data_IF_801741851491
#
_entry.id   IF_801741851491
#
_cell.length_a   1.000
_cell.length_b   1.000
_cell.length_c   1.000
_cell.angle_alpha   90.00
_cell.angle_beta   90.00
_cell.angle_gamma   90.00
#
_symmetry.space_group_name_H-M   'P 1'
#
loop_
_entity.id
_entity.type
_entity.pdbx_description
1 polymer ?
#
# COMPACT_ATOMS: atom_id res chain seq x y z
N UNK A 1 -4.30 -9.09 6.52
CA UNK A 1 -3.04 -9.35 6.41
C UNK A 1 -2.80 -9.46 4.84
N UNK A 2 -2.25 -8.50 4.43
CA UNK A 2 -2.17 -8.21 2.90
C UNK A 2 -1.02 -9.36 2.73
N UNK A 3 -1.59 -10.19 2.21
CA UNK A 3 -0.57 -11.40 2.00
C UNK A 3 -0.35 -10.98 0.36
N UNK A 4 1.33 -10.57 0.57
CA UNK A 4 1.84 -10.06 -0.43
C UNK A 4 2.09 -10.76 -1.95
N UNK A 5 1.86 -12.29 -2.03
CA UNK A 5 2.02 -13.21 -2.70
C UNK A 5 0.48 -13.52 -3.57
N UNK A 6 -0.63 -12.87 -2.54
CA UNK A 6 -1.57 -13.11 -2.95
C UNK A 6 -2.52 -12.55 -4.65
N UNK A 7 -2.64 -13.34 -5.33
CA UNK A 7 -2.81 -12.93 -6.84
C UNK A 7 -1.18 -12.74 -8.13
N UNK A 8 -0.55 -12.99 -7.08
CA UNK A 8 0.79 -13.36 -7.85
C UNK A 8 1.07 -14.77 -8.27
N UNK A 9 1.17 -14.60 -9.84
CA UNK A 9 1.78 -15.83 -10.61
C UNK A 9 3.37 -15.81 -10.72
N UNK A 10 4.42 -16.89 -9.49
CA UNK A 10 5.67 -17.22 -9.66
C UNK A 10 6.72 -17.43 -11.07
N UNK A 11 5.64 -17.87 -11.36
CA UNK A 11 6.12 -18.25 -13.10
C UNK A 11 6.43 -16.71 -14.17
N UNK A 12 5.24 -16.33 -14.15
CA UNK A 12 5.40 -14.90 -14.91
C UNK A 12 6.34 -14.22 -14.97
N UNK A 13 6.53 -13.12 -15.49
CA UNK A 13 7.11 -11.75 -15.69
C UNK A 13 6.51 -11.19 -14.71
N UNK A 14 7.40 -9.86 -14.48
CA UNK A 14 6.80 -8.48 -13.64
C UNK A 14 5.48 -7.87 -14.58
N UNK A 15 6.01 -7.90 -15.91
CA UNK A 15 4.74 -6.62 -16.80
C UNK A 15 3.44 -7.92 -16.47
N UNK A 16 3.71 -9.69 -17.11
CA UNK A 16 2.59 -10.33 -16.77
C UNK A 16 1.17 -10.19 -15.34
N UNK A 17 2.36 -10.23 -13.99
CA UNK A 17 2.18 -9.89 -12.67
C UNK A 17 1.42 -8.20 -13.04
N UNK A 18 1.81 -7.46 -13.03
CA UNK A 18 1.19 -6.12 -13.48
C UNK A 18 -0.27 -6.50 -14.07
N UNK A 19 -0.67 -7.19 -15.02
CA UNK A 19 -1.66 -6.94 -16.01
C UNK A 19 -3.02 -8.08 -14.84
N UNK A 20 -2.11 -9.03 -14.83
CA UNK A 20 -2.97 -9.87 -13.66
C UNK A 20 -3.36 -8.85 -12.63
N UNK A 21 -2.79 -8.35 -12.43
CA UNK A 21 -3.18 -7.43 -10.38
C UNK A 21 -4.09 -6.51 -10.76
N UNK A 22 -4.00 -6.29 -11.96
CA UNK A 22 -4.88 -4.83 -12.22
C UNK A 22 -6.46 -5.82 -12.66
N UNK A 23 -6.28 -6.88 -13.08
CA UNK A 23 -7.74 -7.68 -13.49
C UNK A 23 -8.46 -7.96 -12.33
N UNK A 24 -7.42 -8.82 -11.13
CA UNK A 24 -8.07 -8.82 -9.85
C UNK A 24 -8.37 -7.60 -8.87
N UNK A 25 -7.67 -6.36 -9.28
CA UNK A 25 -8.58 -5.00 -8.54
C UNK A 25 -9.30 -4.24 -9.30
N UNK A 26 -10.12 -4.84 -10.26
CA UNK A 26 -11.43 -4.64 -10.98
C UNK A 26 -10.86 -3.89 -12.48
N UNK A 27 -9.63 -3.72 -12.85
CA UNK A 27 -9.34 -2.25 -13.71
C UNK A 27 -9.39 -3.24 -15.17
N UNK A 28 -10.24 -2.33 -16.01
CA UNK A 28 -10.29 -2.80 -17.46
C UNK A 28 -8.91 -3.19 -18.06
N UNK A 29 -8.68 -3.83 -19.29
CA UNK A 29 -7.78 -3.90 -19.44
C UNK A 29 -6.83 -3.16 -20.15
N UNK A 30 -7.19 -2.05 -20.61
CA UNK A 30 -7.34 -0.62 -21.39
C UNK A 30 -6.69 -0.03 -20.29
N UNK A 31 -7.31 0.44 -19.51
CA UNK A 31 -6.93 1.49 -17.99
C UNK A 31 -5.40 0.43 -17.50
N UNK A 32 -5.33 -1.08 -17.31
CA UNK A 32 -4.19 -1.30 -16.68
C UNK A 32 -2.79 -0.94 -18.03
N UNK A 33 -3.02 -1.01 -19.33
CA UNK A 33 -2.17 -0.60 -19.97
C UNK A 33 -1.51 0.65 -20.28
N UNK A 34 -2.69 1.54 -20.02
CA UNK A 34 -2.29 2.97 -19.48
C UNK A 34 -1.40 2.85 -18.05
N UNK A 35 -1.43 1.89 -17.31
CA UNK A 35 -0.36 2.52 -16.20
C UNK A 35 0.76 1.31 -15.94
N UNK A 36 0.61 0.51 -16.50
CA UNK A 36 2.27 0.17 -16.74
C UNK A 36 3.24 0.88 -17.31
N UNK A 37 2.98 1.67 -18.08
CA UNK A 37 4.49 2.34 -17.65
C UNK A 37 4.80 2.97 -16.28
N UNK A 38 3.77 3.72 -15.82
CA UNK A 38 3.72 4.68 -14.64
C UNK A 38 4.40 3.60 -13.74
N UNK A 39 3.45 2.35 -13.21
CA UNK A 39 4.00 1.10 -12.58
C UNK A 39 5.28 0.76 -12.38
N UNK A 40 5.69 0.54 -13.75
CA UNK A 40 7.30 0.20 -14.36
C UNK A 40 8.54 1.07 -14.12
N UNK A 41 8.27 2.66 -14.24
CA UNK A 41 8.99 3.80 -13.58
C UNK A 41 8.85 3.70 -12.49
N UNK A 42 7.74 3.57 -11.49
CA UNK A 42 7.78 3.45 -10.59
C UNK A 42 8.30 2.24 -9.40
N UNK A 43 8.05 0.68 -9.78
CA UNK A 43 8.90 0.19 -9.04
C UNK A 43 10.38 0.25 -9.12
N UNK A 44 10.82 0.98 -10.13
CA UNK A 44 12.52 0.64 -10.35
C UNK A 44 13.43 -0.38 -10.41
N UNK A 45 12.39 -1.20 -11.61
CA UNK A 45 13.02 -2.89 -11.61
C UNK A 45 13.59 -3.04 -12.96
N UNK A 46 13.42 -2.12 -14.25
CA UNK A 46 14.27 -2.17 -15.10
C UNK A 46 13.69 -3.26 -15.69
N UNK A 47 15.17 -3.52 -16.21
CA UNK A 47 15.27 -4.96 -17.11
C UNK A 47 14.54 -6.48 -16.80
N UNK A 48 14.49 -6.71 -15.32
CA UNK A 48 14.20 -7.29 -14.13
C UNK A 48 12.39 -7.46 -14.22
N UNK A 49 12.01 -6.34 -14.91
CA UNK A 49 10.40 -6.59 -15.34
C UNK A 49 9.92 -7.48 -16.29
N UNK A 50 10.80 -8.22 -17.20
CA UNK A 50 10.88 -8.71 -18.04
C UNK A 50 10.68 -10.77 -17.64
N UNK A 51 11.37 -10.91 -16.46
CA UNK A 51 11.88 -11.73 -15.83
C UNK A 51 10.70 -12.29 -14.95
N UNK A 52 10.36 -13.44 -14.72
CA UNK A 52 9.76 -14.47 -13.80
C UNK A 52 10.27 -13.81 -12.02
N UNK A 53 8.98 -13.63 -11.62
CA UNK A 53 8.97 -12.98 -9.83
C UNK A 53 9.26 -14.14 -9.67
N UNK A 54 9.67 -15.33 -9.60
CA UNK A 54 10.35 -16.40 -8.91
C UNK A 54 12.08 -15.76 -8.43
N UNK A 55 12.45 -15.04 -9.60
CA UNK A 55 13.86 -14.46 -9.69
C UNK A 55 14.47 -13.40 -8.41
N UNK A 56 13.11 -12.35 -8.23
CA UNK A 56 12.71 -11.30 -7.67
C UNK A 56 13.69 -11.50 -5.99
N UNK A 57 14.49 -10.86 -5.99
CA UNK A 57 14.50 -10.49 -4.01
C UNK A 57 13.13 -10.26 -3.81
N UNK A 58 13.24 -10.37 -1.87
CA UNK A 58 12.23 -9.86 -1.38
C UNK A 58 11.71 -8.41 -1.65
N UNK A 59 12.77 -7.87 -1.77
CA UNK A 59 12.93 -6.16 -1.63
C UNK A 59 12.06 -5.75 -3.26
N UNK A 60 12.62 -6.74 -4.23
CA UNK A 60 12.28 -6.46 -5.50
C UNK A 60 10.44 -6.44 -5.63
N UNK A 61 10.14 -7.87 -4.82
CA UNK A 61 8.35 -7.85 -5.32
C UNK A 61 7.90 -6.82 -4.48
N UNK A 62 8.08 -6.63 -3.23
CA UNK A 62 7.70 -5.87 -2.66
C UNK A 62 7.53 -4.83 -3.34
N UNK A 63 8.70 -3.88 -3.91
CA UNK A 63 8.52 -2.87 -4.78
C UNK A 63 7.40 -2.84 -5.70
N UNK A 64 7.75 -4.11 -6.23
CA UNK A 64 6.63 -4.33 -7.89
C UNK A 64 5.25 -4.38 -6.70
N UNK A 65 5.27 -5.00 -5.74
CA UNK A 65 3.50 -4.92 -5.40
C UNK A 65 2.93 -3.80 -5.22
N UNK A 66 3.78 -2.80 -4.37
CA UNK A 66 3.35 -1.96 -3.94
C UNK A 66 3.33 -1.02 -5.12
N UNK A 67 4.08 -0.78 -5.84
CA UNK A 67 3.62 0.26 -7.51
C UNK A 67 2.76 -0.42 -7.84
N UNK A 68 2.55 -1.75 -8.36
CA UNK A 68 0.20 -1.72 -8.66
C UNK A 68 -0.38 -0.79 -7.70
N UNK A 69 -0.31 -1.54 -6.04
CA UNK A 69 -1.18 -1.14 -5.08
C UNK A 69 -1.17 0.35 -5.26
N UNK A 70 -0.27 1.49 -5.40
CA UNK A 70 -0.61 2.36 -5.09
C UNK A 70 -0.77 2.93 -6.65
N UNK A 71 -0.41 2.56 -7.97
CA UNK A 71 -1.32 2.98 -8.95
C UNK A 71 -2.89 3.28 -9.36
N UNK A 72 -3.77 2.28 -8.24
CA UNK A 72 -4.88 2.41 -8.05
C UNK A 72 -5.31 3.76 -7.20
N UNK A 73 -6.77 4.38 -8.02
CA UNK A 73 -7.23 5.29 -7.19
C UNK A 73 -8.33 4.74 -6.68
N UNK A 74 -8.62 4.63 -5.32
CA UNK A 74 -10.55 4.17 -4.43
C UNK A 74 -10.89 5.38 -3.94
N UNK A 75 -11.95 4.88 -3.93
CA UNK A 75 -12.62 6.15 -2.85
C UNK A 75 -12.06 6.07 -1.48
N UNK A 76 -12.11 5.10 -1.18
CA UNK A 76 -12.20 4.63 0.31
C UNK A 76 -10.53 3.59 0.24
N UNK A 77 -9.72 4.31 1.20
CA UNK A 77 -8.46 3.12 1.16
C UNK A 77 -8.71 2.27 2.61
N UNK A 78 -8.06 1.49 2.70
CA UNK A 78 -7.73 0.59 3.90
C UNK A 78 -6.29 0.47 4.15
N UNK A 79 -5.80 0.87 4.87
CA UNK A 79 -3.95 0.18 5.23
C UNK A 79 -4.35 -0.34 6.33
N UNK A 80 -3.90 -1.67 6.47
CA UNK A 80 -2.97 -2.56 7.84
C UNK A 80 -1.25 -2.44 8.01
N UNK A 81 -1.29 -0.94 8.71
CA UNK A 81 0.07 -0.95 8.71
C UNK A 81 0.46 0.49 7.34
N UNK A 82 1.58 1.05 8.01
CA UNK A 82 1.99 2.02 6.63
C UNK A 82 3.48 1.03 6.77
N UNK A 83 3.52 0.56 5.14
CA UNK A 83 4.30 -0.39 4.38
C UNK A 83 6.00 0.92 4.26
N UNK A 84 6.73 0.47 5.09
CA UNK A 84 8.19 0.78 4.82
C UNK A 84 8.54 -0.13 3.77
N UNK A 85 8.07 0.12 2.63
CA UNK A 85 9.19 -0.68 1.44
C UNK A 85 10.76 -0.61 1.10
N UNK A 86 11.62 -1.47 0.95
CA UNK A 86 12.60 -1.09 0.30
C UNK A 86 13.74 -0.57 0.86
N UNK A 87 14.84 0.29 0.10
CA UNK A 87 15.81 1.07 1.11
C UNK A 87 15.13 1.93 1.35
N UNK A 88 16.03 3.52 1.92
CA UNK A 88 15.82 4.53 2.34
C UNK A 88 15.32 5.35 1.19
N UNK A 89 15.66 5.28 0.06
CA UNK A 89 15.78 6.40 -1.11
C UNK A 89 13.88 5.60 -1.54
N UNK A 90 13.98 4.29 -1.62
CA UNK A 90 12.42 3.96 -2.05
C UNK A 90 11.30 4.11 -1.29
N UNK A 91 12.11 4.27 0.17
CA UNK A 91 11.01 4.41 1.31
C UNK A 91 10.49 5.69 0.97
N UNK A 92 10.84 7.06 0.97
CA UNK A 92 10.69 8.29 0.53
C UNK A 92 10.18 8.21 -0.16
N UNK A 93 10.30 7.69 -1.55
CA UNK A 93 9.09 7.93 -2.68
C UNK A 93 7.93 7.06 -2.27
N UNK A 94 8.03 5.39 -1.27
CA UNK A 94 6.83 5.75 -1.48
C UNK A 94 6.01 6.32 -0.21
N UNK A 95 6.52 6.89 0.73
CA UNK A 95 5.60 7.76 1.46
C UNK A 95 4.90 8.79 0.52
N UNK A 96 6.10 9.63 0.04
CA UNK A 96 5.16 10.67 -0.54
C UNK A 96 4.33 10.09 -1.68
N UNK A 97 4.28 9.31 -2.18
CA UNK A 97 2.93 8.57 -3.28
C UNK A 97 1.88 8.04 -1.62
N UNK A 98 2.09 7.37 -0.98
CA UNK A 98 1.13 7.42 0.14
C UNK A 98 0.26 8.78 0.21
N UNK A 99 1.09 9.78 0.87
CA UNK A 99 0.74 11.06 1.09
C UNK A 99 -0.41 11.81 -0.34
N UNK A 100 0.26 11.44 -1.55
CA UNK A 100 -0.76 11.72 -2.58
C UNK A 100 -1.68 10.90 -3.06
N UNK A 101 -1.84 9.35 -2.58
CA UNK A 101 -3.35 9.01 -2.66
C UNK A 101 -4.00 9.23 -1.57
N UNK A 102 -3.90 9.33 -0.38
CA UNK A 102 -4.78 9.90 0.59
C UNK A 102 -4.94 11.09 0.16
N UNK A 103 -4.46 11.91 0.30
CA UNK A 103 -5.00 13.58 -0.06
C UNK A 103 -6.32 13.64 -0.93
N UNK A 104 -5.98 12.50 -1.88
CA UNK A 104 -7.18 12.26 -2.91
C UNK A 104 -8.17 11.42 -2.92
N UNK A 105 -8.03 10.91 -1.85
CA UNK A 105 -9.17 9.94 -1.35
C UNK A 105 -10.25 10.13 -0.06
N UNK A 106 -11.17 10.17 -0.76
CA UNK A 106 -12.50 10.42 0.28
C UNK A 106 -12.73 10.49 1.54
N UNK A 107 -12.09 8.89 1.80
CA UNK A 107 -11.89 8.10 3.20
C UNK A 107 -10.50 7.69 3.48
N UNK A 108 -9.94 7.40 4.97
CA UNK A 108 -8.43 6.87 4.78
C UNK A 108 -8.96 6.55 6.32
N UNK A 109 -8.98 4.77 6.51
CA UNK A 109 -8.92 4.04 7.01
C UNK A 109 -7.35 3.42 7.55
N UNK A 110 -6.39 3.73 8.38
CA UNK A 110 -4.84 3.27 8.74
C UNK A 110 -5.52 2.00 10.10
N UNK A 111 -4.73 0.91 9.88
CA UNK A 111 -4.25 0.60 11.48
C UNK A 111 -2.92 0.89 11.55
N UNK A 112 -2.45 1.75 12.40
CA UNK A 112 -0.93 1.49 13.02
C UNK A 112 -0.31 1.32 14.37
N UNK A 113 0.41 1.09 14.66
CA UNK A 113 1.12 1.23 16.16
C UNK A 113 2.17 2.35 16.03
N UNK A 114 2.42 3.14 14.65
CA UNK A 114 2.86 4.41 15.02
C UNK A 114 2.03 5.73 14.98
N UNK A 115 2.52 6.25 16.50
CA UNK A 115 1.50 7.67 16.55
C UNK A 115 2.24 8.79 16.11
N UNK A 116 3.06 8.81 15.85
CA UNK A 116 3.75 9.50 14.56
C UNK A 116 2.97 10.02 13.48
N UNK A 117 2.86 8.64 12.68
CA UNK A 117 1.99 8.64 11.63
C UNK A 117 0.98 8.80 11.74
N UNK A 118 0.05 8.50 12.45
CA UNK A 118 -1.34 8.41 12.59
C UNK A 118 -1.46 9.96 12.70
N UNK A 119 -0.57 11.19 13.46
CA UNK A 119 -0.87 12.40 13.72
C UNK A 119 -1.00 12.92 12.81
N UNK A 120 0.23 12.66 11.76
CA UNK A 120 -0.03 13.30 10.06
C UNK A 120 -0.98 13.10 9.32
N UNK A 121 -1.68 11.90 9.30
CA UNK A 121 -2.62 11.06 8.66
C UNK A 121 -3.75 11.03 8.96
N UNK A 122 -4.23 11.13 10.23
CA UNK A 122 -5.51 11.21 10.76
C UNK A 122 -6.42 12.11 11.48
N UNK A 123 -7.40 12.08 11.33
CA UNK A 123 -7.84 13.10 12.04
C UNK A 123 -8.81 12.40 13.21
N UNK A 124 -9.51 11.56 13.18
CA UNK A 124 -9.98 10.25 13.95
C UNK A 124 -9.73 9.22 14.43
N UNK A 125 -9.56 8.95 15.56
CA UNK A 125 -9.29 7.97 16.18
C UNK A 125 -10.24 6.66 16.76
N UNK A 126 -10.45 5.66 16.14
CA UNK A 126 -10.66 4.08 16.73
C UNK A 126 -9.63 3.11 17.83
N UNK A 127 -9.96 3.43 18.81
CA UNK A 127 -9.12 2.28 19.73
C UNK A 127 -10.23 1.01 19.66
N UNK A 128 -9.01 -0.43 19.30
CA UNK A 128 -10.08 -1.44 19.45
C UNK A 128 -9.70 -2.38 20.36
N UNK A 129 -9.82 -2.76 21.29
CA UNK A 129 -9.25 -3.65 22.62
C UNK A 129 -10.77 -5.14 23.09
N UNK A 130 -9.98 -6.14 22.22
CA UNK A 130 -10.79 -7.36 22.44
C UNK A 130 -11.52 -7.69 21.69
N UNK A 131 -11.71 -7.20 20.68
CA UNK A 131 -12.85 -6.35 19.29
C UNK A 131 -14.15 -5.86 19.13
N UNK A 132 -13.58 -5.13 20.83
CA UNK A 132 -14.97 -4.00 21.31
C UNK A 132 -14.30 -3.21 20.97
N UNK A 133 -14.84 -1.63 20.59
CA UNK A 133 -14.95 -0.48 20.69
C UNK A 133 -14.79 0.33 21.66
N UNK A 134 -13.76 0.80 22.71
CA UNK A 134 -13.34 1.60 23.73
C UNK A 134 -13.54 2.96 23.90
N UNK A 135 -13.03 3.37 22.40
CA UNK A 135 -12.64 4.99 22.44
C UNK A 135 -12.89 5.23 21.01
N UNK A 136 -13.93 6.47 20.64
CA UNK A 136 -13.66 6.89 19.36
C UNK A 136 -14.00 8.23 19.25
N UNK A 137 -13.50 9.02 18.64
CA UNK A 137 -13.35 10.57 18.60
C UNK A 137 -12.20 11.48 17.86
N UNK A 138 -11.90 12.90 18.40
CA UNK A 138 -10.45 13.03 17.64
C UNK A 138 -9.44 12.33 18.03
N UNK A 139 -8.26 12.18 17.31
CA UNK A 139 -7.44 11.34 17.43
C UNK A 139 -6.72 11.60 18.89
N UNK A 140 -6.22 12.78 19.24
CA UNK A 140 -5.35 13.12 20.50
C UNK A 140 -6.27 12.75 21.33
N UNK A 141 -7.71 12.55 21.54
CA UNK A 141 -8.63 12.54 22.79
C UNK A 141 -8.37 10.51 22.85
N UNK A 142 -8.67 9.99 21.45
CA UNK A 142 -8.82 8.42 21.54
C UNK A 142 -6.86 7.90 22.37
N UNK A 143 -6.17 8.38 21.90
CA UNK A 143 -4.50 8.04 22.03
C UNK A 143 -4.36 8.77 24.13
N UNK A 144 -4.97 9.29 24.16
CA UNK A 144 -4.82 9.36 25.71
C UNK A 144 -5.88 8.23 26.84
N UNK A 145 -6.66 7.71 25.90
CA UNK A 145 -6.86 6.53 26.71
C UNK A 145 -6.54 5.40 26.06
N UNK A 146 -5.61 5.07 25.44
CA UNK A 146 -4.71 3.63 25.50
C UNK A 146 -4.27 3.76 26.85
N UNK A 147 -3.74 2.21 27.38
CA UNK A 147 -3.02 2.14 28.60
C UNK A 147 -1.41 2.54 27.76
N UNK A 148 -0.52 2.84 29.09
CA UNK A 148 0.29 2.90 29.02
C UNK A 148 1.19 1.74 28.50
N UNK A 149 2.24 1.75 27.29
CA UNK A 149 3.24 1.12 26.87
C UNK A 149 4.11 0.11 27.68
#
# INVERSE_FOLDING_TARGET
>A
MFDIGLGMDEEASGYENIRTRGLILGLSPEEIEERVPEIAEFAELGDYLELPIRTYSSGMLLRLVFSIAASIHGDIILMDEWIAVGDAQFRKKTHDRLQQITQRSGIVVLASHDFGLLRETCNLGLYLDGGRVRAFGALDDVLKELPPA
#
